data_IF_304303689139
#
_entry.id   IF_304303689139
#
_cell.length_a   1.000
_cell.length_b   1.000
_cell.length_c   1.000
_cell.angle_alpha   90.00
_cell.angle_beta   90.00
_cell.angle_gamma   90.00
#
_symmetry.space_group_name_H-M   'P 1'
#
loop_
_entity.id
_entity.type
_entity.pdbx_description
1 polymer ?
#
# COMPACT_ATOMS: atom_id res chain seq x y z
N UNK A 1 -69.46 3.82 -20.65
CA UNK A 1 -67.91 3.60 -20.76
C UNK A 1 -66.92 3.77 -19.85
N UNK A 2 -66.98 3.69 -18.36
CA UNK A 2 -64.98 3.79 -18.64
C UNK A 2 -64.59 2.35 -18.07
N UNK A 3 -63.50 1.52 -18.89
CA UNK A 3 -62.96 0.60 -18.43
C UNK A 3 -61.88 0.72 -17.03
N UNK A 4 -62.06 0.50 -15.94
CA UNK A 4 -60.98 0.10 -14.66
C UNK A 4 -59.66 -0.47 -15.17
N UNK A 5 -58.48 0.11 -14.79
CA UNK A 5 -56.61 -1.19 -15.02
C UNK A 5 -56.86 -1.23 -13.83
N UNK A 6 -56.28 -2.39 -13.64
CA UNK A 6 -55.87 -2.64 -12.47
C UNK A 6 -54.34 -2.59 -12.06
N UNK A 7 -54.10 -2.29 -11.27
CA UNK A 7 -52.64 -1.84 -10.96
C UNK A 7 -51.77 -3.42 -10.43
N UNK A 8 -51.24 -4.23 -11.09
CA UNK A 8 -50.38 -5.51 -10.60
C UNK A 8 -49.70 -4.89 -9.57
N UNK A 9 -49.71 -5.64 -8.47
CA UNK A 9 -48.82 -5.40 -7.20
C UNK A 9 -47.62 -6.59 -7.08
N UNK A 10 -46.77 -6.54 -7.85
CA UNK A 10 -45.79 -7.59 -8.34
C UNK A 10 -44.41 -7.24 -8.24
N UNK A 11 -43.98 -5.94 -7.79
CA UNK A 11 -42.70 -5.58 -7.36
C UNK A 11 -42.08 -5.46 -6.55
N UNK A 12 -41.98 -6.03 -4.99
CA UNK A 12 -41.39 -5.86 -3.81
C UNK A 12 -40.30 -7.47 -3.42
N UNK A 13 -40.58 -8.41 -3.87
CA UNK A 13 -39.89 -9.33 -3.56
C UNK A 13 -39.29 -10.31 -4.61
N UNK A 14 -38.42 -9.72 -5.89
CA UNK A 14 -37.45 -9.84 -6.71
C UNK A 14 -36.17 -9.54 -6.31
N UNK A 15 -36.10 -7.70 -5.48
CA UNK A 15 -35.50 -6.78 -5.77
C UNK A 15 -34.61 -7.42 -3.80
N UNK A 16 -35.79 -7.69 -3.31
CA UNK A 16 -35.33 -8.43 -2.00
C UNK A 16 -34.44 -9.80 -1.80
N UNK A 17 -34.77 -10.17 -2.91
CA UNK A 17 -33.74 -11.69 -3.00
C UNK A 17 -32.49 -11.46 -3.56
N UNK A 18 -32.56 -10.40 -4.43
CA UNK A 18 -31.41 -10.22 -5.00
C UNK A 18 -29.98 -9.47 -4.20
N UNK A 19 -30.81 -9.14 -3.60
CA UNK A 19 -30.10 -8.38 -1.99
C UNK A 19 -29.20 -9.23 -1.05
N UNK A 20 -30.43 -10.09 -0.49
CA UNK A 20 -29.95 -10.75 0.30
C UNK A 20 -28.94 -12.32 -0.73
N UNK A 21 -29.18 -12.42 -1.29
CA UNK A 21 -27.93 -13.44 -2.52
C UNK A 21 -27.17 -12.42 -2.45
N UNK A 22 -26.68 -11.39 -2.64
CA UNK A 22 -25.80 -10.42 -2.62
C UNK A 22 -24.93 -10.56 -1.57
N UNK A 23 -25.88 -10.57 -0.21
CA UNK A 23 -25.14 -10.59 0.98
C UNK A 23 -24.89 -12.37 1.45
N UNK A 24 -25.27 -13.22 1.26
CA UNK A 24 -24.80 -14.52 1.22
C UNK A 24 -23.87 -14.99 0.37
N UNK A 25 -23.57 -13.82 -0.96
CA UNK A 25 -22.69 -14.47 -1.53
C UNK A 25 -21.29 -13.30 -1.18
N UNK A 26 -21.49 -12.09 -0.15
CA UNK A 26 -20.63 -11.44 0.59
C UNK A 26 -19.76 -12.25 1.87
N UNK A 27 -20.28 -13.04 2.08
CA UNK A 27 -20.29 -13.58 3.56
C UNK A 27 -19.62 -15.21 3.45
N UNK A 28 -19.72 -15.25 1.91
CA UNK A 28 -18.93 -16.92 1.48
C UNK A 28 -17.58 -15.80 1.17
N UNK A 29 -16.47 -15.61 1.77
CA UNK A 29 -15.18 -14.34 1.62
C UNK A 29 -14.41 -15.39 0.81
N UNK A 30 -14.87 -14.73 -0.46
CA UNK A 30 -14.01 -14.60 -1.48
C UNK A 30 -12.80 -13.42 -1.29
N UNK A 31 -11.88 -14.32 -0.96
CA UNK A 31 -10.81 -13.29 -0.25
C UNK A 31 -10.72 -12.48 -1.24
N UNK A 32 -10.73 -11.17 -1.41
CA UNK A 32 -10.04 -10.29 -2.34
C UNK A 32 -8.83 -10.40 -2.68
N UNK A 33 -8.14 -11.30 -3.75
CA UNK A 33 -6.90 -11.33 -3.52
C UNK A 33 -6.05 -10.08 -3.85
N UNK A 34 -6.17 -8.79 -3.06
CA UNK A 34 -5.01 -7.78 -2.72
C UNK A 34 -4.05 -9.21 -2.43
N UNK A 35 -2.82 -9.32 -3.38
CA UNK A 35 -1.73 -9.77 -2.36
C UNK A 35 -1.48 -8.61 -1.84
N UNK A 36 -1.30 -8.94 -0.18
CA UNK A 36 -2.01 -8.15 0.87
C UNK A 36 0.27 -8.35 1.04
N UNK A 37 0.60 -6.78 0.83
CA UNK A 37 2.13 -6.57 1.10
C UNK A 37 2.72 -6.73 2.46
N UNK A 38 2.82 -7.72 2.57
CA UNK A 38 4.00 -7.72 4.17
C UNK A 38 4.83 -6.96 4.31
N UNK A 39 4.69 -6.43 4.91
CA UNK A 39 5.86 -4.69 5.60
C UNK A 39 6.57 -5.24 6.68
N UNK A 40 7.77 -4.98 7.23
CA UNK A 40 8.69 -4.48 8.56
C UNK A 40 9.34 -6.21 8.56
N UNK A 41 9.22 -6.83 7.48
CA UNK A 41 9.59 -8.15 7.56
C UNK A 41 11.05 -8.13 6.89
N UNK A 42 12.49 -8.70 7.61
CA UNK A 42 13.55 -8.71 7.21
C UNK A 42 13.79 -10.33 6.58
N UNK A 43 14.79 -10.34 5.37
CA UNK A 43 14.73 -11.30 4.42
C UNK A 43 15.48 -12.55 5.30
N UNK A 44 16.21 -12.08 6.08
CA UNK A 44 17.58 -13.15 7.00
C UNK A 44 16.73 -13.46 8.12
N UNK A 45 17.71 -14.84 8.22
CA UNK A 45 16.97 -15.67 9.74
C UNK A 45 18.26 -15.59 11.26
N UNK A 46 18.93 -14.54 10.56
CA UNK A 46 20.01 -14.06 11.70
C UNK A 46 19.69 -12.73 12.75
N UNK A 47 19.00 -13.27 13.65
CA UNK A 47 18.20 -12.19 14.30
C UNK A 47 19.53 -12.37 15.79
N UNK A 48 20.70 -11.19 15.16
CA UNK A 48 21.49 -10.67 15.84
C UNK A 48 21.36 -9.27 16.68
N UNK A 49 21.78 -9.25 17.82
CA UNK A 49 21.41 -7.90 18.33
C UNK A 49 23.20 -7.21 17.46
N UNK A 50 22.72 -6.00 17.48
CA UNK A 50 23.59 -4.92 16.75
C UNK A 50 24.67 -4.48 17.78
N UNK A 51 25.86 -5.23 17.91
CA UNK A 51 26.68 -4.63 19.03
C UNK A 51 27.96 -4.14 17.65
N UNK A 52 27.91 -3.14 18.28
CA UNK A 52 29.89 -2.19 17.34
C UNK A 52 29.11 -2.04 15.95
N UNK A 53 28.29 -2.58 15.42
CA UNK A 53 28.33 -1.73 13.76
C UNK A 53 28.61 -3.00 12.85
N UNK A 54 27.96 -3.59 11.95
CA UNK A 54 28.80 -4.31 10.79
C UNK A 54 28.09 -3.65 9.57
N UNK A 55 28.75 -3.91 8.47
CA UNK A 55 28.39 -3.28 7.00
C UNK A 55 26.60 -4.68 6.86
N UNK A 56 25.54 -3.65 6.43
CA UNK A 56 24.82 -4.75 6.22
C UNK A 56 24.77 -5.47 4.93
N UNK A 57 24.63 -6.72 4.92
CA UNK A 57 24.26 -7.77 4.01
C UNK A 57 22.84 -7.19 2.68
N UNK A 58 22.69 -7.57 1.57
CA UNK A 58 21.48 -7.43 1.04
C UNK A 58 20.22 -8.20 1.75
N UNK A 59 19.14 -7.98 1.86
CA UNK A 59 18.31 -8.43 2.29
C UNK A 59 18.32 -7.93 4.44
N UNK A 60 19.04 -7.08 4.40
CA UNK A 60 19.18 -6.62 5.75
C UNK A 60 17.96 -5.96 6.28
N UNK A 61 18.14 -4.78 5.62
CA UNK A 61 17.07 -3.80 5.86
C UNK A 61 16.23 -3.56 4.40
N UNK A 62 15.15 -4.43 4.07
CA UNK A 62 14.46 -4.43 2.71
C UNK A 62 14.00 -2.93 2.25
N UNK A 63 13.53 -2.59 3.28
CA UNK A 63 12.58 -1.05 3.27
C UNK A 63 13.78 -0.11 3.40
N UNK A 64 15.35 0.07 3.09
CA UNK A 64 16.07 1.11 3.40
C UNK A 64 16.40 1.27 2.00
N UNK A 65 15.96 2.52 1.67
CA UNK A 65 16.21 3.38 0.54
C UNK A 65 17.41 4.64 0.61
N UNK A 66 18.15 4.44 -0.76
CA UNK A 66 19.28 5.78 -0.55
C UNK A 66 18.55 6.47 -1.20
N UNK A 67 18.73 8.12 -0.89
CA UNK A 67 18.31 9.32 -1.78
C UNK A 67 18.85 10.09 -2.43
N UNK A 68 19.44 9.88 -3.86
CA UNK A 68 20.53 10.77 -4.85
C UNK A 68 19.86 11.88 -5.40
N UNK A 69 20.57 12.75 -5.99
CA UNK A 69 20.79 13.93 -6.38
C UNK A 69 21.09 13.77 -7.63
N UNK A 70 20.17 13.70 -8.64
CA UNK A 70 20.70 14.11 -9.96
C UNK A 70 21.73 15.25 -10.43
N UNK A 71 22.59 15.55 -10.41
CA UNK A 71 24.05 16.72 -11.01
C UNK A 71 23.91 16.51 -12.65
N UNK A 72 23.39 17.83 -13.09
CA UNK A 72 23.49 17.97 -14.44
C UNK A 72 24.90 17.38 -15.16
N UNK A 73 25.89 17.30 -14.83
CA UNK A 73 27.14 17.25 -14.85
C UNK A 73 28.12 16.19 -14.92
N UNK A 74 27.45 15.65 -13.40
CA UNK A 74 28.36 14.72 -12.29
C UNK A 74 27.39 13.16 -12.66
N UNK A 75 28.12 12.51 -11.51
CA UNK A 75 27.63 11.55 -10.99
C UNK A 75 26.74 11.82 -10.25
N UNK A 76 25.46 11.08 -9.80
CA UNK A 76 24.21 11.09 -8.91
C UNK A 76 25.49 11.31 -7.40
N UNK A 77 24.64 11.92 -6.57
CA UNK A 77 25.22 12.32 -5.27
C UNK A 77 24.31 11.94 -4.00
N UNK A 78 24.91 11.36 -2.78
CA UNK A 78 23.90 10.21 -2.21
C UNK A 78 23.69 11.80 -1.15
N UNK A 79 22.64 11.65 -0.84
CA UNK A 79 21.52 12.88 0.34
C UNK A 79 21.76 12.46 1.58
N UNK A 80 20.44 11.69 1.06
CA UNK A 80 19.82 11.29 2.75
C UNK A 80 19.38 9.78 2.22
N UNK A 81 18.93 8.91 3.18
CA UNK A 81 18.41 8.05 3.80
C UNK A 81 16.55 7.89 3.66
N UNK A 82 16.39 6.68 3.38
CA UNK A 82 14.79 6.81 3.71
C UNK A 82 13.81 5.46 3.80
N UNK A 83 13.04 5.52 3.87
CA UNK A 83 12.40 3.80 3.89
C UNK A 83 11.10 4.04 3.30
N UNK A 84 11.17 2.74 2.68
CA UNK A 84 9.53 2.28 1.64
C UNK A 84 8.68 1.97 3.00
N UNK A 85 7.73 2.59 2.20
CA UNK A 85 6.15 2.35 2.87
C UNK A 85 5.14 1.68 2.24
N UNK A 86 5.27 1.72 0.93
CA UNK A 86 4.96 1.01 0.02
C UNK A 86 5.19 1.20 -1.44
N UNK A 87 4.27 0.30 -2.29
CA UNK A 87 5.06 0.30 -3.83
C UNK A 87 5.57 1.62 -4.72
N UNK A 88 4.77 2.66 -4.15
CA UNK A 88 5.44 3.83 -5.05
C UNK A 88 5.75 5.12 -3.69
N UNK A 89 5.87 5.24 -2.18
CA UNK A 89 6.07 5.91 -1.78
C UNK A 89 7.40 5.41 -0.32
N UNK A 90 8.22 6.52 -0.77
CA UNK A 90 9.11 6.61 0.50
C UNK A 90 8.99 7.83 1.21
N UNK A 91 9.25 7.40 2.48
CA UNK A 91 9.41 8.20 3.74
C UNK A 91 10.72 9.18 3.92
N UNK A 92 10.96 10.14 4.64
CA UNK A 92 12.45 10.66 4.66
C UNK A 92 12.03 11.72 5.74
N UNK A 93 13.48 12.44 5.77
CA UNK A 93 13.36 13.96 6.58
C UNK A 93 12.90 14.83 5.75
N UNK A 94 12.34 16.14 6.39
CA UNK A 94 11.89 17.42 5.47
C UNK A 94 13.51 17.83 5.68
N UNK A 95 14.72 17.65 5.95
CA UNK A 95 15.91 18.18 5.83
C UNK A 95 16.54 17.93 4.82
N UNK A 96 16.32 16.88 4.56
CA UNK A 96 16.45 16.14 3.10
C UNK A 96 16.30 16.58 1.54
N UNK A 97 14.47 17.46 1.62
CA UNK A 97 14.41 17.80 0.69
C UNK A 97 14.26 19.28 0.35
N UNK A 98 14.74 19.84 1.21
CA UNK A 98 14.90 21.38 1.62
C UNK A 98 16.36 22.03 1.47
N UNK A 99 16.20 22.85 -0.01
CA UNK A 99 17.76 23.39 0.19
C UNK A 99 18.22 24.22 1.41
N UNK A 100 18.76 23.96 2.51
CA UNK A 100 19.32 24.37 3.59
C UNK A 100 20.66 25.45 3.28
N UNK A 101 20.19 26.49 1.79
CA UNK A 101 21.16 27.47 1.46
C UNK A 101 20.86 28.03 2.77
N UNK A 102 21.75 28.46 3.58
CA UNK A 102 22.34 29.14 4.84
C UNK A 102 22.99 29.05 5.79
N UNK A 103 24.29 28.88 5.40
CA UNK A 103 25.42 30.08 5.51
C UNK A 103 26.56 29.79 4.84
#
# INVERSE_FOLDING_TARGET
MKRSIPISRGFPTVISALSATCLLLTCCGLPVQGAGVECGVRQLTHLGYIAHGYDAVEGDWPWHAGIFMNIPSGPQRYICGGSIISENFVITGRCCLISVRGY
#
